data_IF_165558702112
#
_entry.id   IF_165558702112
#
_cell.length_a   1.000
_cell.length_b   1.000
_cell.length_c   1.000
_cell.angle_alpha   90.00
_cell.angle_beta   90.00
_cell.angle_gamma   90.00
#
_symmetry.space_group_name_H-M   'P 1'
#
loop_
_entity.id
_entity.type
_entity.pdbx_description
1 polymer ?
#
# COMPACT_ATOMS: atom_id res chain seq x y z
N UNK A 1 -30.41 -7.25 13.42
CA UNK A 1 -29.82 -6.37 13.99
C UNK A 1 -30.37 -4.96 14.37
N UNK A 2 -30.84 -4.76 15.59
CA UNK A 2 -31.78 -4.01 15.96
C UNK A 2 -31.25 -2.39 15.89
N UNK A 3 -31.63 -1.31 15.52
CA UNK A 3 -30.84 -0.11 15.52
C UNK A 3 -30.29 0.35 16.71
N UNK A 4 -30.00 0.06 18.00
CA UNK A 4 -29.11 0.09 19.32
C UNK A 4 -28.16 0.14 19.43
N UNK A 5 -27.18 -0.60 18.46
CA UNK A 5 -25.62 -0.66 18.04
C UNK A 5 -25.06 0.20 17.77
N UNK A 6 -25.51 1.49 17.39
CA UNK A 6 -24.43 2.58 16.69
C UNK A 6 -24.07 3.52 17.89
N UNK A 7 -23.11 3.62 17.58
CA UNK A 7 -21.96 4.29 18.64
C UNK A 7 -22.95 5.99 18.43
N UNK A 8 -22.84 6.57 19.17
CA UNK A 8 -23.09 8.14 19.49
C UNK A 8 -21.81 8.85 19.09
N UNK A 9 -21.30 8.88 17.96
CA UNK A 9 -19.99 9.61 17.54
C UNK A 9 -20.20 10.97 17.67
N UNK A 10 -21.14 11.77 18.22
CA UNK A 10 -20.91 12.99 18.36
C UNK A 10 -21.18 13.53 19.59
N UNK A 11 -21.10 12.77 20.45
CA UNK A 11 -21.36 12.89 21.56
C UNK A 11 -19.81 13.26 22.38
N UNK A 12 -19.90 14.65 22.73
CA UNK A 12 -18.62 15.57 23.53
C UNK A 12 -17.83 14.60 24.67
N UNK A 13 -18.14 13.32 24.78
CA UNK A 13 -18.14 13.07 26.12
C UNK A 13 -16.94 10.74 25.47
N UNK A 14 -17.26 11.11 23.81
CA UNK A 14 -16.81 10.27 23.31
C UNK A 14 -15.46 10.39 23.13
N UNK A 15 -14.80 9.98 23.86
CA UNK A 15 -13.42 9.50 23.81
C UNK A 15 -13.21 8.69 23.08
N UNK A 16 -12.97 9.39 21.70
CA UNK A 16 -12.73 8.46 20.64
C UNK A 16 -10.94 7.99 20.88
N UNK A 17 -10.69 7.02 22.18
CA UNK A 17 -10.09 6.02 22.25
C UNK A 17 -10.10 5.33 20.93
N UNK A 18 -9.72 6.23 20.17
CA UNK A 18 -8.63 5.74 18.63
C UNK A 18 -8.12 4.96 18.56
N UNK A 19 -8.16 3.65 18.78
CA UNK A 19 -7.69 2.39 18.49
C UNK A 19 -7.72 2.38 17.33
N UNK A 20 -6.58 3.02 16.38
CA UNK A 20 -6.78 2.83 14.64
C UNK A 20 -6.77 0.74 15.14
N UNK A 21 -7.93 0.63 14.32
CA UNK A 21 -8.46 -0.22 14.06
C UNK A 21 -7.37 -1.38 13.41
N UNK A 22 -6.34 -1.48 13.94
CA UNK A 22 -4.88 -2.07 12.62
C UNK A 22 -5.65 -3.72 12.20
N UNK A 23 -5.89 -3.63 10.81
CA UNK A 23 -6.52 -4.82 10.03
C UNK A 23 -5.32 -5.94 10.30
N UNK A 24 -5.49 -6.88 11.65
CA UNK A 24 -4.49 -7.98 11.42
C UNK A 24 -4.24 -8.52 10.30
N UNK A 25 -2.90 -9.47 10.08
CA UNK A 25 -2.53 -10.67 9.22
C UNK A 25 -3.72 -11.45 9.33
N UNK A 26 -4.88 -12.44 8.66
CA UNK A 26 -5.03 -13.18 8.35
C UNK A 26 -5.10 -14.42 7.89
N UNK A 27 -6.06 -15.22 7.74
CA UNK A 27 -6.18 -16.29 6.38
C UNK A 27 -7.31 -15.32 5.39
N UNK A 28 -7.31 -14.66 5.41
CA UNK A 28 -7.74 -13.54 3.71
C UNK A 28 -6.99 -12.52 3.62
N UNK A 29 -6.36 -11.66 4.84
CA UNK A 29 -5.69 -10.59 5.10
C UNK A 29 -4.03 -10.59 5.13
N UNK A 30 -3.39 -10.39 4.55
CA UNK A 30 -1.88 -10.51 4.80
C UNK A 30 -1.46 -8.55 3.91
N UNK A 31 -0.73 -7.98 5.03
CA UNK A 31 -0.56 -6.97 5.06
C UNK A 31 -1.48 -5.62 4.28
N UNK A 32 -2.75 -5.69 4.53
CA UNK A 32 -3.72 -5.10 3.78
C UNK A 32 -4.66 -5.46 2.70
N UNK A 33 -3.80 -6.35 1.89
CA UNK A 33 -4.11 -7.43 0.87
C UNK A 33 -5.49 -8.39 1.08
N UNK A 34 -6.13 -8.17 -0.04
CA UNK A 34 -6.68 -9.51 -0.03
C UNK A 34 -5.56 -10.58 -0.70
N UNK A 35 -5.77 -11.58 0.73
CA UNK A 35 -4.74 -12.98 0.77
C UNK A 35 -4.80 -13.96 -0.97
N UNK A 36 -6.06 -13.83 -1.45
CA UNK A 36 -6.31 -14.34 -2.79
C UNK A 36 -6.03 -13.87 -3.72
N UNK A 37 -5.47 -12.59 -3.53
CA UNK A 37 -5.15 -11.77 -5.02
C UNK A 37 -3.62 -12.16 -5.15
N UNK A 38 -3.03 -12.09 -3.73
CA UNK A 38 -1.14 -12.05 -3.71
C UNK A 38 -0.26 -12.84 -4.58
N UNK A 39 0.44 -12.14 -5.08
CA UNK A 39 1.27 -12.34 -6.18
C UNK A 39 2.72 -12.54 -5.75
N UNK A 40 3.39 -13.14 -5.53
CA UNK A 40 4.90 -13.04 -5.27
C UNK A 40 6.29 -13.42 -6.81
N UNK A 41 7.10 -12.31 -6.72
CA UNK A 41 7.54 -11.92 -8.25
C UNK A 41 9.28 -12.11 -7.45
N UNK A 42 9.99 -12.96 -7.67
CA UNK A 42 11.62 -12.99 -7.85
C UNK A 42 12.08 -12.53 -8.66
N UNK A 43 11.63 -11.98 -9.87
CA UNK A 43 11.96 -12.08 -11.38
C UNK A 43 11.69 -10.34 -12.03
N UNK A 44 11.87 -9.58 -11.86
CA UNK A 44 11.42 -8.37 -12.05
C UNK A 44 10.53 -8.11 -13.38
N UNK A 45 11.50 -8.98 -14.36
CA UNK A 45 10.82 -9.13 -15.83
C UNK A 45 9.21 -9.60 -16.07
N UNK A 46 9.26 -10.37 -15.26
CA UNK A 46 7.94 -10.92 -15.05
C UNK A 46 6.65 -10.10 -14.42
N UNK A 47 6.93 -9.35 -13.17
CA UNK A 47 6.22 -8.05 -12.60
C UNK A 47 6.29 -6.98 -13.68
N UNK A 48 6.72 -6.44 -14.30
CA UNK A 48 7.24 -5.75 -15.49
C UNK A 48 5.91 -5.79 -16.30
N UNK A 49 6.11 -7.08 -17.02
CA UNK A 49 5.11 -7.21 -17.70
C UNK A 49 3.59 -7.28 -17.49
N UNK A 50 3.34 -7.52 -16.49
CA UNK A 50 2.07 -7.14 -15.53
C UNK A 50 1.61 -5.83 -15.12
N UNK A 51 2.16 -5.51 -14.76
CA UNK A 51 1.96 -4.27 -13.92
C UNK A 51 3.01 -2.92 -14.54
N UNK A 52 3.75 -3.44 -15.34
CA UNK A 52 4.87 -1.96 -15.36
C UNK A 52 5.50 -1.62 -14.70
N UNK A 53 6.67 -0.31 -14.80
CA UNK A 53 7.96 -0.21 -14.04
C UNK A 53 7.38 1.06 -12.60
N UNK A 54 5.74 1.89 -12.52
CA UNK A 54 5.68 2.86 -12.15
C UNK A 54 5.29 2.40 -10.77
N UNK A 55 5.41 2.70 -9.62
CA UNK A 55 5.04 2.67 -8.52
C UNK A 55 4.83 4.18 -7.83
N UNK A 56 3.87 4.36 -6.95
CA UNK A 56 4.01 5.79 -6.19
C UNK A 56 3.84 5.40 -4.88
N UNK A 57 3.34 6.43 -4.12
CA UNK A 57 3.57 6.35 -2.22
C UNK A 57 2.71 7.97 -1.62
N UNK A 58 1.05 7.41 -1.05
CA UNK A 58 1.29 8.91 -0.37
C UNK A 58 1.84 8.23 1.09
N UNK A 59 2.27 9.13 1.86
CA UNK A 59 3.21 9.24 2.93
C UNK A 59 4.56 9.24 2.65
N UNK A 60 5.56 9.57 3.88
CA UNK A 60 7.09 9.76 3.69
C UNK A 60 7.65 8.42 3.47
N UNK A 61 9.08 8.22 3.02
CA UNK A 61 9.64 7.79 2.16
C UNK A 61 10.07 6.35 2.91
N UNK A 62 9.87 6.43 4.17
CA UNK A 62 10.24 5.49 5.35
C UNK A 62 9.25 4.51 6.21
N UNK A 63 7.92 4.66 4.99
CA UNK A 63 6.74 3.64 5.05
C UNK A 63 7.34 2.56 3.84
N UNK A 64 6.32 1.72 3.97
CA UNK A 64 6.91 0.43 3.42
C UNK A 64 5.55 -0.27 2.41
N UNK A 65 4.35 0.60 2.04
CA UNK A 65 3.12 0.47 1.49
C UNK A 65 3.59 1.75 0.31
N UNK A 66 3.89 0.98 -1.27
CA UNK A 66 3.40 1.56 -2.30
C UNK A 66 2.06 0.97 -3.31
N UNK A 67 2.17 1.54 -4.12
CA UNK A 67 0.89 1.07 -4.78
C UNK A 67 1.44 1.38 -6.51
N UNK A 68 1.03 0.04 -7.16
CA UNK A 68 1.24 -0.16 -8.65
C UNK A 68 0.72 1.63 -9.41
N UNK A 69 1.31 2.16 -10.20
CA UNK A 69 1.17 3.26 -10.92
C UNK A 69 0.85 2.76 -12.52
N UNK A 70 -0.37 2.83 -13.07
CA UNK A 70 -0.47 2.41 -14.52
C UNK A 70 0.42 3.65 -15.70
N UNK A 71 1.01 3.24 -16.54
CA UNK A 71 1.43 3.98 -17.39
C UNK A 71 0.47 4.96 -18.16
N UNK A 72 0.48 5.98 -18.18
CA UNK A 72 0.05 7.36 -19.22
C UNK A 72 -1.42 7.51 -18.89
N UNK A 73 -1.94 6.79 -17.62
CA UNK A 73 -3.42 7.12 -16.96
C UNK A 73 -3.00 7.73 -15.84
N UNK A 74 -4.11 8.10 -14.78
CA UNK A 74 -4.19 9.31 -14.39
C UNK A 74 -3.90 7.93 -12.54
N UNK A 75 -3.00 8.26 -11.45
CA UNK A 75 -2.41 7.80 -9.82
C UNK A 75 -3.76 7.30 -9.68
N UNK A 76 -3.76 6.12 -8.98
CA UNK A 76 -5.22 5.49 -8.23
C UNK A 76 -5.11 6.50 -7.25
N UNK A 77 -6.80 6.46 -7.21
CA UNK A 77 -7.28 7.63 -5.91
C UNK A 77 -7.14 7.76 -4.62
N UNK A 78 -7.60 7.64 -3.84
CA UNK A 78 -7.38 7.90 -2.48
C UNK A 78 -7.93 6.73 -2.10
N UNK A 79 -9.20 6.63 -2.18
CA UNK A 79 -10.02 5.42 -1.55
C UNK A 79 -10.03 4.87 -1.74
N UNK A 80 -8.95 4.05 -3.03
CA UNK A 80 -8.70 2.71 -2.94
C UNK A 80 -7.83 2.42 -2.54
N UNK A 81 -6.89 3.03 -1.80
CA UNK A 81 -5.43 2.64 -1.02
C UNK A 81 -6.01 2.29 0.23
N UNK A 82 -6.97 2.43 0.82
CA UNK A 82 -7.72 2.40 1.72
C UNK A 82 -7.12 2.92 3.14
N UNK A 83 -6.33 4.12 2.87
CA UNK A 83 -5.56 4.70 3.43
C UNK A 83 -6.04 5.76 5.01
N UNK A 84 -5.99 5.82 6.02
CA UNK A 84 -6.41 7.25 7.09
C UNK A 84 -6.36 8.25 6.45
N UNK A 85 -7.67 9.07 7.13
CA UNK A 85 -8.10 10.28 6.34
C UNK A 85 -6.72 11.31 6.09
N UNK A 86 -5.75 10.90 7.86
CA UNK A 86 -4.97 12.01 8.25
C UNK A 86 -3.93 12.18 6.90
N UNK A 87 -3.98 10.42 6.09
CA UNK A 87 -2.24 11.08 5.08
C UNK A 87 -2.76 11.70 3.87
N UNK A 88 -3.64 12.10 4.03
CA UNK A 88 -4.27 13.30 3.18
C UNK A 88 -4.00 14.56 2.82
N UNK A 89 -2.85 14.73 4.30
CA UNK A 89 -1.85 15.47 4.25
C UNK A 89 -0.45 15.30 3.80
N UNK A 90 -0.21 13.86 3.97
CA UNK A 90 1.12 13.46 3.54
C UNK A 90 1.44 13.95 2.30
N UNK A 91 2.90 13.93 1.72
CA UNK A 91 3.57 13.60 1.10
C UNK A 91 3.38 12.33 -0.26
N UNK A 92 3.65 13.26 -1.83
CA UNK A 92 3.10 12.36 -2.88
C UNK A 92 4.48 11.98 -3.16
N UNK A 93 5.06 10.73 -3.70
CA UNK A 93 5.74 10.57 -4.18
C UNK A 93 5.76 9.43 -5.51
N UNK A 94 6.24 9.89 -6.51
CA UNK A 94 6.30 8.60 -8.03
C UNK A 94 7.65 8.52 -8.22
N UNK A 95 7.97 6.85 -8.34
CA UNK A 95 9.38 6.24 -8.35
C UNK A 95 9.53 5.18 -9.71
N UNK A 96 10.31 4.63 -10.16
CA UNK A 96 10.32 3.72 -10.95
C UNK A 96 11.10 2.62 -10.70
N UNK A 97 11.19 1.66 -10.51
CA UNK A 97 11.80 0.31 -10.57
C UNK A 97 12.61 0.36 -11.68
N UNK A 98 14.48 -0.34 -11.09
CA UNK A 98 15.16 -0.11 -12.25
C UNK A 98 15.98 -1.80 -11.88
N UNK A 99 15.50 -2.18 -10.90
CA UNK A 99 16.48 -3.24 -10.64
C UNK A 99 15.68 -4.31 -9.37
N UNK A 100 15.91 -5.39 -9.62
CA UNK A 100 15.61 -6.05 -8.66
C UNK A 100 16.66 -7.28 -7.90
N UNK A 101 17.41 -6.78 -7.10
CA UNK A 101 18.79 -7.26 -6.49
C UNK A 101 18.34 -8.86 -6.18
N UNK A 102 19.36 -9.18 -6.56
CA UNK A 102 19.24 -11.55 -5.96
C UNK A 102 18.88 -11.22 -4.38
N UNK A 103 18.45 -12.05 -4.40
CA UNK A 103 17.43 -12.31 -2.67
C UNK A 103 16.70 -11.41 -2.36
N UNK A 104 15.90 -10.51 -3.40
CA UNK A 104 15.06 -9.72 -3.35
C UNK A 104 13.68 -10.15 -4.16
N UNK A 105 12.45 -9.67 -3.39
CA UNK A 105 10.99 -10.25 -4.40
C UNK A 105 10.28 -8.81 -4.32
N UNK A 106 9.36 -8.80 -5.26
CA UNK A 106 8.11 -8.09 -5.28
C UNK A 106 6.94 -8.57 -4.50
N UNK A 107 6.27 -8.36 -3.60
CA UNK A 107 4.75 -9.11 -3.39
C UNK A 107 3.72 -7.84 -3.69
N UNK A 108 2.82 -8.24 -4.27
CA UNK A 108 1.96 -6.98 -4.42
C UNK A 108 0.29 -8.20 -4.75
N UNK A 109 -0.48 -7.42 -4.05
CA UNK A 109 -1.93 -7.63 -3.85
C UNK A 109 -2.96 -6.73 -4.33
N UNK A 110 -4.37 -6.88 -3.82
CA UNK A 110 -5.36 -5.99 -3.80
C UNK A 110 -5.98 -5.28 -2.71
N UNK A 111 -5.43 -4.35 -2.47
CA UNK A 111 -6.27 -3.52 -0.88
C UNK A 111 -7.50 -3.77 -0.59
N UNK A 112 -7.80 -4.22 0.83
CA UNK A 112 -9.19 -4.29 1.35
C UNK A 112 -9.90 -3.41 1.45
N UNK A 113 -11.33 -3.41 1.57
CA UNK A 113 -11.73 -2.38 2.45
C UNK A 113 -11.16 -1.75 3.79
N UNK A 114 -10.94 -0.44 3.37
CA UNK A 114 -10.89 -0.05 5.28
C UNK A 114 -10.76 1.07 5.18
N UNK A 115 -11.10 1.73 6.70
CA UNK A 115 -11.21 3.30 7.11
C UNK A 115 -12.66 3.42 6.29
N UNK A 116 -13.23 2.65 6.08
CA UNK A 116 -14.77 3.02 5.44
C UNK A 116 -14.39 3.57 4.06
N UNK A 117 -13.52 2.96 3.57
CA UNK A 117 -12.91 3.10 2.18
C UNK A 117 -13.37 1.98 1.37
N UNK A 118 -13.51 2.02 0.28
CA UNK A 118 -14.05 0.85 -0.63
C UNK A 118 -12.66 -0.60 -0.68
N UNK A 119 -10.85 0.30 -0.58
CA UNK A 119 -10.27 -0.73 -1.26
C UNK A 119 -10.25 -1.06 -2.42
N UNK A 120 -9.15 -1.70 -3.22
CA UNK A 120 -9.16 -1.82 -4.28
C UNK A 120 -7.76 -1.50 -5.16
N UNK A 121 -7.10 -0.82 -4.68
CA UNK A 121 -5.84 -0.42 -5.81
C UNK A 121 -4.82 -1.32 -5.41
N UNK A 122 -3.61 -1.62 -6.32
CA UNK A 122 -2.64 -2.84 -6.53
C UNK A 122 -2.08 -2.09 -5.75
N UNK A 123 -1.63 -3.02 -4.10
CA UNK A 123 -0.09 -2.47 -3.40
C UNK A 123 0.85 -2.89 -3.62
N UNK A 124 1.81 -2.67 -3.65
CA UNK A 124 3.16 -3.01 -3.93
C UNK A 124 4.01 -3.25 -2.91
N UNK A 125 5.04 -4.19 -2.26
CA UNK A 125 5.85 -4.06 -0.84
C UNK A 125 6.98 -4.81 -1.88
N UNK A 126 8.38 -4.12 -1.27
CA UNK A 126 9.59 -5.10 -1.96
C UNK A 126 10.14 -5.55 -0.44
N UNK A 127 10.75 -6.75 -0.52
CA UNK A 127 11.47 -7.74 0.16
C UNK A 127 12.72 -8.43 0.23
N UNK A 128 13.49 -8.14 0.89
CA UNK A 128 15.15 -8.63 1.30
C UNK A 128 14.67 -9.48 2.11
N UNK A 129 15.12 -11.15 1.48
CA UNK A 129 14.33 -12.27 1.80
C UNK A 129 13.08 -12.05 2.19
N UNK A 130 12.64 -12.20 3.36
CA UNK A 130 11.27 -11.94 4.82
C UNK A 130 10.75 -10.54 4.95
N UNK A 131 12.38 -9.79 5.27
CA UNK A 131 11.88 -8.44 5.35
C UNK A 131 11.65 -7.11 4.85
N UNK A 132 10.33 -6.84 4.73
CA UNK A 132 9.76 -5.71 3.94
C UNK A 132 10.36 -4.05 4.21
N UNK A 133 11.39 -3.82 3.00
CA UNK A 133 11.68 -3.05 2.76
C UNK A 133 10.85 -1.24 2.81
N UNK A 134 11.29 -0.22 3.49
CA UNK A 134 10.96 0.89 3.17
C UNK A 134 10.78 1.31 1.69
N UNK A 135 10.59 2.59 1.22
CA UNK A 135 11.02 3.14 0.23
C UNK A 135 12.31 3.89 0.13
N UNK A 136 12.68 4.12 1.01
CA UNK A 136 13.83 5.03 1.38
C UNK A 136 14.81 3.67 1.41
N UNK A 137 14.64 2.65 1.74
CA UNK A 137 15.77 2.14 1.72
C UNK A 137 15.76 0.95 0.20
N UNK A 138 14.58 1.25 -0.72
CA UNK A 138 14.61 0.95 -1.82
C UNK A 138 15.73 1.69 -2.81
N UNK A 139 15.55 2.98 -2.55
CA UNK A 139 16.06 4.35 -3.24
C UNK A 139 17.82 3.95 -2.74
N UNK A 140 17.85 3.51 -1.51
CA UNK A 140 19.60 3.24 -1.45
C UNK A 140 19.74 2.05 -1.76
N UNK A 141 19.12 0.95 -1.76
CA UNK A 141 19.58 -0.15 -2.69
C UNK A 141 19.34 -0.10 -4.23
N UNK A 142 19.17 1.07 -4.73
CA UNK A 142 18.79 0.95 -5.98
C UNK A 142 17.58 0.78 -6.73
N UNK A 143 16.30 -0.04 -6.17
CA UNK A 143 15.82 -0.60 -6.65
C UNK A 143 14.70 0.35 -7.16
N UNK A 144 14.54 1.37 -6.22
CA UNK A 144 13.59 2.15 -7.16
C UNK A 144 14.57 3.64 -7.38
N UNK A 145 13.75 4.67 -8.22
CA UNK A 145 14.38 6.16 -8.43
C UNK A 145 13.02 6.85 -8.66
N UNK A 146 13.56 8.06 -8.15
CA UNK A 146 12.37 9.22 -7.65
C UNK A 146 12.37 9.57 -9.29
N UNK A 147 11.32 9.53 -9.68
CA UNK A 147 10.32 9.73 -11.00
C UNK A 147 10.07 11.44 -10.50
N UNK A 148 10.93 12.59 -11.38
CA UNK A 148 10.42 13.60 -12.12
C UNK A 148 9.27 13.46 -13.00
N UNK A 149 8.07 14.37 -12.71
CA UNK A 149 6.95 13.97 -13.90
C UNK A 149 7.14 15.21 -14.59
#
# INVERSE_FOLDING_TARGET
>A
MGAQDVPKIHDPSFRGDMIIRFLPDSDQVLARMDRSTVQVFTNLADYLQLYGPYVDRVGYPDGKYLWHRPVGERPTYFEYRSLDIFALNDPYYSYEIKQLPQGCSIRTGINVPYFDLPGGARQVQFLAEDIVLTAIECLELGILTGRSE
#
